data_IF_442686150429
#
_entry.id   IF_442686150429
#
_cell.length_a   1.000
_cell.length_b   1.000
_cell.length_c   1.000
_cell.angle_alpha   90.00
_cell.angle_beta   90.00
_cell.angle_gamma   90.00
#
_symmetry.space_group_name_H-M   'P 1'
#
loop_
_entity.id
_entity.type
_entity.pdbx_description
1 polymer ?
#
# COMPACT_ATOMS: atom_id res chain seq x y z
N UNK A 1 3.02 -2.19 12.72
CA UNK A 1 3.40 -1.40 11.88
C UNK A 1 4.27 -0.73 12.47
N UNK A 2 5.39 -0.50 11.25
CA UNK A 2 6.68 -0.10 10.87
C UNK A 2 6.34 1.54 10.36
N UNK A 3 6.24 2.62 11.00
CA UNK A 3 6.77 4.03 9.95
C UNK A 3 7.93 4.40 9.87
N UNK A 4 7.99 5.22 8.83
CA UNK A 4 8.52 6.38 8.66
C UNK A 4 10.14 5.07 8.28
N UNK A 5 10.02 3.41 7.36
CA UNK A 5 10.68 3.19 6.83
C UNK A 5 11.19 3.44 5.33
N UNK A 6 12.98 3.33 5.28
CA UNK A 6 13.44 3.71 4.53
C UNK A 6 12.92 3.22 2.91
N UNK A 7 13.14 3.98 2.04
CA UNK A 7 12.46 4.14 0.47
C UNK A 7 13.29 3.64 -0.52
N UNK A 8 15.18 3.62 0.13
CA UNK A 8 16.15 3.48 -1.22
C UNK A 8 16.81 2.41 0.04
N UNK A 9 17.11 1.31 -0.21
CA UNK A 9 18.02 0.23 0.03
C UNK A 9 19.76 0.68 0.49
N UNK A 10 19.23 0.32 1.93
CA UNK A 10 20.88 -0.05 2.52
C UNK A 10 20.78 -1.12 3.75
N UNK A 11 22.36 -2.02 3.27
CA UNK A 11 22.11 -3.11 3.62
C UNK A 11 21.95 -3.07 5.10
N UNK A 12 22.27 -2.20 6.25
CA UNK A 12 22.26 -1.90 7.84
C UNK A 12 20.82 -1.70 7.92
N UNK A 13 19.92 -0.75 7.52
CA UNK A 13 18.16 -0.66 7.78
C UNK A 13 17.42 -1.83 7.18
N UNK A 14 17.97 -2.54 6.12
CA UNK A 14 17.89 -4.15 5.51
C UNK A 14 17.17 -5.17 6.86
N UNK A 15 19.11 -5.31 7.09
CA UNK A 15 18.73 -6.13 8.39
C UNK A 15 18.17 -5.99 9.61
N UNK A 16 18.00 -4.93 10.18
CA UNK A 16 17.52 -4.34 11.15
C UNK A 16 15.91 -4.39 10.65
N UNK A 17 15.43 -4.39 9.98
CA UNK A 17 13.68 -4.54 9.14
C UNK A 17 13.82 -5.91 9.26
N UNK A 18 14.97 -6.42 8.88
CA UNK A 18 14.58 -8.11 8.73
C UNK A 18 14.36 -8.68 9.78
N UNK A 19 15.18 -8.22 11.17
CA UNK A 19 15.61 -8.83 12.62
C UNK A 19 13.81 -7.86 13.12
N UNK A 20 13.32 -6.88 12.65
CA UNK A 20 12.36 -6.36 13.15
C UNK A 20 10.76 -7.47 12.81
N UNK A 21 10.89 -7.49 11.76
CA UNK A 21 9.76 -7.63 10.92
C UNK A 21 9.35 -9.58 11.37
N UNK A 22 10.39 -10.43 11.73
CA UNK A 22 10.72 -11.78 12.50
C UNK A 22 10.54 -11.21 13.80
N UNK A 23 10.92 -10.47 14.56
CA UNK A 23 10.18 -10.01 15.55
C UNK A 23 8.91 -10.16 15.81
N UNK A 24 8.09 -9.78 15.26
CA UNK A 24 7.07 -9.24 15.29
C UNK A 24 5.91 -10.65 15.00
N UNK A 25 6.85 -11.56 13.91
CA UNK A 25 6.08 -12.82 13.07
C UNK A 25 6.07 -13.95 14.52
N UNK A 26 6.72 -13.77 14.99
CA UNK A 26 7.25 -14.59 16.70
C UNK A 26 6.44 -14.32 17.65
N UNK A 27 5.46 -13.41 17.49
CA UNK A 27 5.35 -12.90 18.70
C UNK A 27 3.81 -14.21 18.84
N UNK A 28 4.06 -15.22 19.87
CA UNK A 28 3.10 -16.29 19.92
C UNK A 28 2.41 -15.75 21.01
N UNK A 29 2.17 -14.95 21.81
CA UNK A 29 0.98 -14.54 22.60
C UNK A 29 -0.23 -14.23 21.82
N UNK A 30 -0.25 -14.11 20.97
CA UNK A 30 -1.53 -14.06 20.23
C UNK A 30 -1.91 -15.23 19.37
N UNK A 31 -1.19 -16.40 19.39
CA UNK A 31 -1.36 -17.19 18.79
C UNK A 31 -1.29 -17.51 17.53
N UNK A 32 -1.48 -16.73 16.81
CA UNK A 32 -1.07 -15.94 15.49
C UNK A 32 0.09 -16.03 14.81
N UNK A 33 -0.03 -15.81 13.71
CA UNK A 33 1.34 -15.03 13.02
C UNK A 33 0.93 -13.43 12.82
N UNK A 34 2.26 -12.78 13.30
CA UNK A 34 2.08 -11.63 13.45
C UNK A 34 2.02 -10.93 11.83
N UNK A 35 1.30 -9.50 11.56
CA UNK A 35 1.03 -8.99 10.33
C UNK A 35 2.27 -7.95 10.71
N UNK A 36 2.90 -7.99 9.45
CA UNK A 36 3.93 -7.25 9.33
C UNK A 36 3.27 -5.87 8.43
N UNK A 37 3.22 -4.11 8.72
CA UNK A 37 2.84 -3.54 7.73
C UNK A 37 4.17 -2.53 8.20
N UNK A 38 5.20 -2.16 7.02
CA UNK A 38 5.58 -1.65 6.53
C UNK A 38 5.36 0.15 5.91
N UNK A 39 5.80 1.37 6.48
CA UNK A 39 5.01 2.70 5.72
C UNK A 39 6.15 3.57 5.13
N UNK A 40 6.75 3.21 4.27
CA UNK A 40 7.81 4.30 3.71
C UNK A 40 7.04 5.57 3.00
N UNK A 41 5.42 5.59 2.93
CA UNK A 41 4.74 7.23 2.59
C UNK A 41 5.10 6.98 0.88
N UNK A 42 5.84 6.16 0.33
CA UNK A 42 6.28 6.08 -0.94
C UNK A 42 7.12 5.23 -1.57
N UNK A 43 7.12 4.83 -2.93
CA UNK A 43 7.71 3.32 -3.73
C UNK A 43 9.03 3.38 -2.91
N UNK A 44 8.97 2.49 -2.46
CA UNK A 44 10.33 1.70 -1.63
C UNK A 44 10.90 0.61 -2.51
N UNK A 45 12.46 0.28 -2.55
CA UNK A 45 13.12 -0.82 -3.29
C UNK A 45 12.24 -2.21 -2.35
N UNK A 46 12.21 -2.86 -3.39
CA UNK A 46 11.76 -4.40 -3.77
C UNK A 46 12.04 -5.12 -2.44
N UNK A 47 13.31 -4.97 -2.09
CA UNK A 47 14.23 -5.86 -1.03
C UNK A 47 13.18 -5.50 0.35
N UNK A 48 12.74 -4.11 0.47
CA UNK A 48 11.55 -4.05 1.88
C UNK A 48 10.36 -4.36 1.77
N UNK A 49 10.03 -4.78 0.58
CA UNK A 49 8.70 -5.57 -0.40
C UNK A 49 8.20 -6.49 0.39
N UNK A 50 9.50 -7.48 0.04
CA UNK A 50 9.65 -8.99 0.71
C UNK A 50 9.72 -9.32 2.19
N UNK A 51 9.65 -7.92 2.71
CA UNK A 51 9.88 -8.41 4.56
C UNK A 51 8.34 -8.52 5.14
N UNK A 52 7.68 -7.38 4.44
CA UNK A 52 6.38 -6.78 4.87
C UNK A 52 5.21 -7.55 4.19
N UNK A 53 4.00 -7.72 4.78
CA UNK A 53 2.80 -8.12 4.49
C UNK A 53 1.79 -7.18 3.52
N UNK A 54 2.25 -6.02 4.24
CA UNK A 54 1.91 -4.67 3.32
C UNK A 54 2.40 -3.80 3.39
N UNK A 55 2.93 -2.97 2.22
CA UNK A 55 4.10 -1.71 2.17
C UNK A 55 2.90 -0.35 1.85
N UNK A 56 2.88 0.35 2.43
CA UNK A 56 2.11 1.77 2.57
C UNK A 56 2.98 2.66 1.18
N UNK A 57 2.87 2.13 -0.33
CA UNK A 57 3.67 2.66 -1.23
C UNK A 57 3.47 4.46 -1.97
N UNK A 58 1.96 4.71 -1.31
CA UNK A 58 1.95 6.08 -1.70
C UNK A 58 1.26 6.51 -0.22
N UNK A 59 1.26 7.73 0.35
CA UNK A 59 0.85 8.49 1.50
C UNK A 59 0.88 10.10 1.26
N UNK A 60 0.06 10.29 0.40
CA UNK A 60 -0.18 11.96 0.35
C UNK A 60 -1.52 12.36 -0.69
N UNK A 61 -1.56 13.78 -0.70
CA UNK A 61 -3.13 14.43 -1.11
C UNK A 61 -3.16 14.03 -2.51
N UNK A 62 -4.71 13.63 -2.59
CA UNK A 62 -5.41 13.36 -3.95
C UNK A 62 -4.53 13.80 -5.09
N UNK A 63 -4.72 15.07 -5.16
CA UNK A 63 -3.45 15.96 -6.32
C UNK A 63 -2.32 15.63 -6.93
N UNK A 64 -1.46 14.97 -5.12
CA UNK A 64 -0.33 14.34 -5.93
C UNK A 64 -0.53 13.13 -6.42
N UNK A 65 -1.57 11.95 -5.65
CA UNK A 65 -1.78 10.34 -6.19
C UNK A 65 -2.14 10.77 -7.53
N UNK A 66 -2.94 11.78 -8.17
CA UNK A 66 -3.36 12.03 -9.82
C UNK A 66 -2.17 12.28 -10.46
N UNK A 67 -1.09 13.08 -9.70
CA UNK A 67 -0.14 13.63 -10.64
C UNK A 67 1.01 12.62 -11.03
N UNK A 68 1.37 11.60 -10.05
CA UNK A 68 1.93 10.53 -9.61
C UNK A 68 1.47 9.52 -10.46
N UNK A 69 0.07 9.06 -11.04
CA UNK A 69 -0.31 8.19 -11.55
C UNK A 69 0.05 8.49 -13.43
N UNK A 70 -0.73 10.31 -13.35
CA UNK A 70 -0.64 10.54 -14.79
C UNK A 70 1.22 10.28 -15.50
N UNK A 71 2.25 10.17 -14.31
CA UNK A 71 3.49 10.51 -14.38
C UNK A 71 4.29 9.37 -14.53
N UNK A 72 3.25 7.94 -14.57
CA UNK A 72 4.10 6.47 -14.31
C UNK A 72 4.79 6.42 -13.37
N UNK A 73 4.88 7.21 -11.86
CA UNK A 73 5.67 7.15 -11.21
C UNK A 73 4.77 5.95 -10.24
N UNK A 74 3.48 6.15 -10.11
CA UNK A 74 2.74 4.76 -9.74
C UNK A 74 1.66 3.84 -10.56
N UNK A 75 3.01 3.03 -11.23
CA UNK A 75 2.29 2.35 -12.77
C UNK A 75 0.88 1.61 -11.96
N UNK A 76 -0.21 0.97 -12.46
CA UNK A 76 -1.20 0.48 -12.03
C UNK A 76 -0.57 -1.23 -12.34
N UNK A 77 -1.45 -1.93 -10.94
CA UNK A 77 -0.83 -3.08 -10.36
C UNK A 77 -1.64 -4.04 -11.64
N UNK A 78 -1.74 -3.90 -12.77
CA UNK A 78 -2.44 -5.03 -13.86
C UNK A 78 -1.74 -4.39 -15.13
N UNK A 79 -0.27 -3.85 -15.18
CA UNK A 79 0.65 -4.29 -16.27
C UNK A 79 0.99 -5.34 -15.93
N UNK A 80 0.82 -6.70 -16.90
CA UNK A 80 1.81 -7.92 -17.14
C UNK A 80 3.02 -7.25 -17.12
N UNK A 81 4.28 -7.26 -16.22
CA UNK A 81 5.61 -6.88 -16.50
C UNK A 81 5.97 -7.49 -17.21
N UNK A 82 6.57 -6.84 -18.17
CA UNK A 82 7.30 -7.72 -19.58
C UNK A 82 8.35 -8.25 -19.00
N UNK A 83 8.47 -9.35 -19.72
CA UNK A 83 9.82 -10.26 -18.88
C UNK A 83 11.31 -10.00 -18.78
N UNK A 84 11.76 -9.59 -17.93
CA UNK A 84 12.97 -8.40 -17.80
C UNK A 84 13.89 -9.94 -17.20
N UNK A 85 15.09 -10.16 -18.21
CA UNK A 85 16.35 -10.73 -18.29
C UNK A 85 16.46 -11.65 -17.24
N UNK A 86 17.16 -12.73 -17.99
CA UNK A 86 17.89 -14.13 -17.48
C UNK A 86 18.12 -13.67 -15.64
N UNK A 87 17.56 -14.81 -15.20
CA UNK A 87 17.75 -14.61 -13.45
C UNK A 87 19.15 -15.20 -13.80
N UNK A 88 20.34 -14.36 -12.60
CA UNK A 88 21.50 -15.04 -12.08
C UNK A 88 21.06 -15.79 -11.35
N UNK A 89 22.42 -16.74 -10.57
CA UNK A 89 22.37 -17.97 -10.37
C UNK A 89 21.16 -17.51 -8.39
N UNK A 90 20.00 -18.62 -8.48
CA UNK A 90 19.24 -18.50 -7.11
C UNK A 90 19.87 -19.55 -6.37
N UNK A 91 19.68 -18.90 -5.42
CA UNK A 91 19.75 -19.35 -3.99
C UNK A 91 17.67 -19.49 -4.25
N UNK A 92 17.52 -20.73 -4.24
CA UNK A 92 15.88 -21.03 -4.18
C UNK A 92 15.75 -21.14 -2.77
N UNK A 93 14.88 -20.45 -2.19
CA UNK A 93 14.43 -20.42 -1.01
C UNK A 93 12.87 -20.17 -0.84
N UNK A 94 12.35 -20.33 -2.45
CA UNK A 94 10.89 -20.42 -2.22
C UNK A 94 9.81 -18.99 -2.31
N UNK A 95 10.79 -18.20 -2.15
CA UNK A 95 10.01 -16.55 -2.24
C UNK A 95 10.35 -15.97 -3.51
N UNK A 96 9.32 -16.14 -4.31
CA UNK A 96 9.01 -15.70 -5.69
C UNK A 96 7.93 -14.23 -5.61
N UNK A 97 7.97 -13.15 -5.66
CA UNK A 97 6.78 -12.08 -6.50
C UNK A 97 7.50 -11.02 -5.73
N UNK A 98 8.37 -9.90 -6.37
CA UNK A 98 7.98 -8.49 -6.75
C UNK A 98 6.43 -7.96 -6.21
N UNK A 99 5.78 -7.53 -5.31
CA UNK A 99 4.69 -7.05 -5.23
C UNK A 99 3.50 -7.14 -5.49
N UNK A 100 3.42 -8.53 -5.48
CA UNK A 100 1.68 -8.56 -5.51
C UNK A 100 0.90 -7.43 -5.38
N UNK A 101 0.10 -7.27 -5.30
CA UNK A 101 -1.16 -6.26 -5.83
C UNK A 101 -1.51 -6.52 -4.00
N UNK A 102 -2.00 -7.72 -3.66
CA UNK A 102 -2.28 -7.51 -1.97
C UNK A 102 -1.61 -7.50 -1.37
N UNK A 103 0.09 -7.10 -1.21
CA UNK A 103 0.81 -6.55 -0.35
C UNK A 103 1.26 -4.61 -0.67
N UNK A 104 0.28 -4.16 -1.64
CA UNK A 104 0.35 -3.05 -1.74
C UNK A 104 -0.71 -2.29 -0.98
N UNK A 105 0.01 -0.88 -0.38
CA UNK A 105 -1.14 -0.40 0.70
C UNK A 105 -0.93 1.34 -0.16
N UNK A 106 -2.01 1.66 -0.05
CA UNK A 106 -2.31 3.44 -0.72
C UNK A 106 -3.22 4.04 0.46
N UNK A 107 -2.65 5.34 0.91
CA UNK A 107 -3.16 6.64 1.79
C UNK A 107 -3.42 7.47 1.05
N UNK A 108 -4.59 7.87 0.81
CA UNK A 108 -4.62 9.19 0.03
C UNK A 108 -6.03 9.99 1.12
N UNK A 109 -5.01 11.44 0.87
CA UNK A 109 -6.06 11.88 2.20
C UNK A 109 -6.36 13.60 1.39
N UNK A 110 -6.99 14.47 1.76
CA UNK A 110 -7.79 15.96 1.25
C UNK A 110 -8.03 15.46 -0.11
N UNK A 111 -9.19 14.45 -0.67
CA UNK A 111 -9.59 14.58 -1.17
C UNK A 111 -10.94 15.55 -1.53
N UNK A 112 -11.33 16.04 -2.84
CA UNK A 112 -12.46 16.88 -2.92
C UNK A 112 -13.93 16.61 -1.95
N UNK A 113 -14.24 17.96 -1.15
CA UNK A 113 -15.37 16.77 -0.32
C UNK A 113 -16.77 17.62 -1.36
N UNK A 114 -17.76 17.03 -0.21
CA UNK A 114 -19.16 16.97 -0.94
C UNK A 114 -18.92 16.22 -2.48
N UNK A 115 -18.44 15.73 -2.72
CA UNK A 115 -18.27 14.70 -4.09
C UNK A 115 -19.71 14.03 -4.33
N UNK A 116 -20.44 13.35 -5.09
CA UNK A 116 -20.98 11.97 -5.15
C UNK A 116 -20.70 11.17 -5.18
N UNK A 117 -21.39 10.00 -4.74
CA UNK A 117 -21.25 8.78 -4.66
C UNK A 117 -20.58 8.05 -5.88
N UNK A 118 -21.23 8.56 -7.16
CA UNK A 118 -20.38 7.81 -8.40
C UNK A 118 -18.49 8.57 -8.46
N UNK A 119 -18.26 9.52 -7.77
CA UNK A 119 -17.04 10.65 -7.98
C UNK A 119 -16.65 9.60 -7.04
N UNK A 120 -16.88 8.76 -6.00
CA UNK A 120 -16.47 8.38 -4.77
C UNK A 120 -15.63 6.54 -5.24
N UNK A 121 -16.82 6.25 -6.09
CA UNK A 121 -16.56 5.02 -6.17
C UNK A 121 -15.31 5.05 -7.76
N UNK A 122 -15.68 6.01 -8.28
CA UNK A 122 -14.24 6.33 -9.54
C UNK A 122 -12.40 6.87 -8.91
N UNK A 123 -12.75 7.62 -7.59
CA UNK A 123 -11.85 7.71 -6.70
C UNK A 123 -11.36 6.26 -6.54
N UNK A 124 -12.30 5.54 -5.51
CA UNK A 124 -11.87 3.91 -5.30
C UNK A 124 -11.15 3.50 -5.82
N UNK A 125 -12.07 3.29 -7.10
CA UNK A 125 -11.62 2.46 -8.30
C UNK A 125 -10.08 2.72 -8.86
N UNK A 126 -9.70 4.30 -8.60
CA UNK A 126 -8.55 4.41 -9.17
C UNK A 126 -7.39 4.38 -7.84
N UNK A 127 -7.75 4.09 -7.04
CA UNK A 127 -6.68 3.93 -6.13
C UNK A 127 -6.65 2.42 -5.79
N UNK A 128 -7.14 1.56 -6.02
CA UNK A 128 -7.07 -0.12 -6.29
C UNK A 128 -6.32 -0.53 -7.24
N UNK A 129 -6.36 0.30 -8.17
CA UNK A 129 -5.56 -0.30 -8.98
C UNK A 129 -4.38 0.29 -8.60
N UNK A 130 -3.97 0.65 -7.81
CA UNK A 130 -2.45 0.49 -7.11
C UNK A 130 -2.03 -0.04 -5.86
N UNK A 131 -3.02 -0.84 -5.03
CA UNK A 131 -3.06 -1.07 -3.78
C UNK A 131 -4.44 -1.72 -3.82
N UNK A 132 -4.05 -2.89 -2.79
CA UNK A 132 -5.39 -3.65 -2.07
C UNK A 132 -6.01 -3.47 -0.74
N UNK A 133 -4.72 -2.62 0.11
CA UNK A 133 -5.16 -2.28 1.22
C UNK A 133 -4.99 -0.44 1.26
N UNK A 134 -6.38 -0.07 1.28
CA UNK A 134 -7.10 1.69 1.02
C UNK A 134 -7.20 2.39 2.02
N UNK A 135 -6.69 3.57 2.24
CA UNK A 135 -7.03 5.12 3.03
C UNK A 135 -7.79 5.52 2.40
N UNK A 136 -8.82 6.42 2.09
CA UNK A 136 -9.08 7.88 1.40
C UNK A 136 -9.95 7.90 2.51
N UNK A 137 -9.74 9.99 2.53
CA UNK A 137 -10.44 10.61 3.21
C UNK A 137 -10.29 11.82 2.56
N UNK A 138 -11.59 12.72 2.56
CA UNK A 138 -11.42 14.18 2.21
C UNK A 138 -10.96 15.03 3.39
N UNK A 139 -10.56 14.79 4.93
CA UNK A 139 -10.53 15.74 5.45
C UNK A 139 -8.43 16.08 4.95
N UNK A 140 -8.07 17.29 5.49
CA UNK A 140 -6.74 17.66 4.66
C UNK A 140 -6.03 18.17 5.63
N UNK A 141 -6.24 18.36 6.77
CA UNK A 141 -5.49 18.03 8.23
C UNK A 141 -6.31 17.08 9.23
N UNK A 142 -5.59 17.22 10.70
CA UNK A 142 -5.72 16.11 10.94
C UNK A 142 -6.34 14.49 10.87
N UNK A 143 -6.44 14.01 9.69
CA UNK A 143 -7.13 13.29 8.65
C UNK A 143 -6.38 11.48 9.63
N UNK A 144 -5.57 11.85 10.95
CA UNK A 144 -5.34 10.53 11.39
C UNK A 144 -5.95 10.17 12.73
N UNK A 145 -7.15 11.87 13.42
CA UNK A 145 -7.02 12.06 14.65
C UNK A 145 -8.96 12.24 14.84
N UNK A 146 -9.65 12.53 13.45
CA UNK A 146 -10.69 12.30 13.10
C UNK A 146 -11.37 11.55 12.10
N UNK A 147 -12.57 11.46 12.28
CA UNK A 147 -13.25 11.05 10.75
C UNK A 147 -13.78 11.93 10.44
N UNK A 148 -14.11 11.90 9.05
CA UNK A 148 -13.82 12.76 7.92
C UNK A 148 -15.95 12.49 7.96
N UNK A 149 -16.50 13.63 7.72
CA UNK A 149 -18.05 14.08 7.78
C UNK A 149 -18.43 12.78 6.79
N UNK A 150 -17.67 12.87 5.68
CA UNK A 150 -18.17 11.59 4.99
C UNK A 150 -17.56 10.58 5.14
N UNK A 151 -17.24 9.92 5.64
CA UNK A 151 -16.76 8.94 6.47
C UNK A 151 -17.72 7.50 6.59
N UNK A 152 -18.70 7.63 6.56
CA UNK A 152 -19.27 6.13 6.56
C UNK A 152 -20.01 6.13 4.90
N UNK A 153 -19.79 7.22 4.21
CA UNK A 153 -20.20 6.81 2.89
C UNK A 153 -18.91 6.60 2.19
N UNK A 154 -17.56 7.05 2.19
CA UNK A 154 -16.60 6.22 1.84
C UNK A 154 -16.33 4.79 2.36
N UNK A 155 -16.73 4.20 3.73
CA UNK A 155 -17.19 3.04 3.74
C UNK A 155 -17.94 1.82 3.35
N UNK A 156 -19.15 2.42 3.03
CA UNK A 156 -19.95 1.66 2.60
C UNK A 156 -19.52 1.60 0.76
N UNK A 157 -19.37 2.64 -0.03
CA UNK A 157 -18.34 2.60 -1.17
C UNK A 157 -17.43 1.77 -1.45
N UNK A 158 -16.30 1.55 -0.56
CA UNK A 158 -15.68 0.38 -0.14
C UNK A 158 -15.82 -0.79 0.33
N UNK A 159 -17.00 -1.18 0.92
CA UNK A 159 -17.58 -2.25 0.83
C UNK A 159 -18.42 -2.84 -0.20
N UNK A 160 -19.37 -1.89 -1.30
CA UNK A 160 -19.67 -2.32 -2.22
C UNK A 160 -19.30 -2.61 -3.09
N UNK A 161 -17.89 -1.73 -3.38
CA UNK A 161 -16.89 -2.15 -4.67
C UNK A 161 -16.25 -3.37 -3.82
N UNK A 162 -16.09 -3.96 -3.21
CA UNK A 162 -15.60 -5.47 -2.82
C UNK A 162 -16.31 -6.43 -2.97
N UNK A 163 -17.60 -6.39 -3.02
CA UNK A 163 -18.85 -6.97 -3.21
C UNK A 163 -19.16 -7.51 -4.68
N UNK A 164 -18.31 -6.84 -5.61
CA UNK A 164 -18.77 -6.34 -7.26
C UNK A 164 -17.87 -6.81 -7.86
N UNK A 165 -16.67 -7.78 -7.85
CA UNK A 165 -16.08 -8.51 -8.30
C UNK A 165 -15.67 -10.27 -7.56
N UNK A 166 -16.24 -11.20 -8.29
CA UNK A 166 -15.37 -12.17 -8.56
C UNK A 166 -17.05 -12.63 -10.31
#
# INVERSE_FOLDING_TARGET
MVDEVPWEFQSPHWRYLDEVARAARRDEQSGASGMVVFNPGCVSSAAYLDLADITIVFEDTYETFRGRVASGVLPPLFLPQTPRHKPGPRLDDGRTSVGEAGKLGVVVHSVTQNISRSEMHDIINKVRKIGSTIFITEASSHFYQHFSPQWEQWIEALAKTATSGF
#
